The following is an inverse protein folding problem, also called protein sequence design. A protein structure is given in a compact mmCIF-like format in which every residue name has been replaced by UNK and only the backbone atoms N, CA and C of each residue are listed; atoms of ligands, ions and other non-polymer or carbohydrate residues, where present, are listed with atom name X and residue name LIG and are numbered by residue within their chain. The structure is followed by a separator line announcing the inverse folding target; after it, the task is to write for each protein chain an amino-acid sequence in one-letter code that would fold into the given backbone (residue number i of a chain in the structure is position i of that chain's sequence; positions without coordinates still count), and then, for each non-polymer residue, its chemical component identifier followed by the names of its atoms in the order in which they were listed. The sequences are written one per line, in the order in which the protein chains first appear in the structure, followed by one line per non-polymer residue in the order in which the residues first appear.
data_IF_402485621255
#
_entry.id   IF_402485621255
#
_cell.length_a   1.000
_cell.length_b   1.000
_cell.length_c   1.000
_cell.angle_alpha   90.00
_cell.angle_beta   90.00
_cell.angle_gamma   90.00
#
_symmetry.space_group_name_H-M   'P 1'
#
loop_
_entity.id
_entity.type
_entity.pdbx_description
1 polymer ?
#
# COMPACT_ATOMS: atom_id res chain seq x y z
N UNK A 1 9.02 35.34 -49.97
CA UNK A 1 9.22 35.06 -48.76
C UNK A 1 8.49 34.41 -48.30
N UNK A 2 7.93 33.15 -48.40
CA UNK A 2 7.40 31.79 -48.29
C UNK A 2 7.19 31.40 -47.01
N UNK A 3 5.85 30.73 -46.72
CA UNK A 3 5.49 29.94 -45.83
C UNK A 3 6.36 29.39 -44.70
N UNK A 4 5.77 29.61 -43.36
CA UNK A 4 5.38 28.12 -42.41
C UNK A 4 4.16 28.32 -41.72
N UNK A 5 2.96 27.93 -41.74
CA UNK A 5 1.23 27.87 -41.07
C UNK A 5 2.22 26.86 -39.71
N UNK A 6 1.69 27.51 -38.50
CA UNK A 6 2.20 26.69 -37.15
C UNK A 6 1.05 25.81 -37.59
N UNK A 7 1.58 24.32 -37.90
CA UNK A 7 0.88 23.43 -38.04
C UNK A 7 0.59 22.49 -36.47
N UNK A 8 -0.67 22.25 -36.22
CA UNK A 8 -1.38 20.84 -35.15
C UNK A 8 -0.92 20.19 -34.77
N UNK A 9 0.32 19.87 -33.92
CA UNK A 9 0.28 18.65 -33.23
C UNK A 9 0.40 18.44 -31.76
N UNK A 10 -1.12 18.62 -31.24
CA UNK A 10 -1.31 18.16 -29.63
C UNK A 10 -1.57 16.75 -30.64
N UNK A 11 -1.05 16.24 -30.70
CA UNK A 11 -1.36 14.37 -30.58
C UNK A 11 -1.40 14.54 -29.22
N UNK A 12 -3.24 14.30 -29.34
CA UNK A 12 -3.61 13.64 -28.13
C UNK A 12 -3.36 12.18 -27.80
N UNK A 13 -2.59 11.79 -26.72
CA UNK A 13 -2.03 10.61 -26.23
C UNK A 13 -3.20 9.93 -26.26
N UNK A 14 -3.41 9.08 -26.85
CA UNK A 14 -4.08 7.62 -27.22
C UNK A 14 -4.75 7.02 -25.98
N UNK A 15 -5.85 7.42 -25.96
CA UNK A 15 -6.32 6.99 -24.81
C UNK A 15 -5.87 5.55 -24.15
N UNK A 16 -4.99 5.19 -23.57
CA UNK A 16 -4.47 4.21 -23.03
C UNK A 16 -5.69 3.79 -22.07
N UNK A 17 -6.30 2.73 -22.45
CA UNK A 17 -7.02 2.16 -22.20
C UNK A 17 -6.69 1.43 -20.86
N UNK A 18 -6.25 1.18 -20.13
CA UNK A 18 -5.66 0.87 -18.56
C UNK A 18 -7.18 -0.47 -18.46
N UNK A 19 -6.75 -1.76 -19.13
CA UNK A 19 -8.05 -2.64 -18.65
C UNK A 19 -8.18 -2.15 -17.05
N UNK A 20 -9.36 -2.06 -16.72
CA UNK A 20 -9.90 -2.46 -15.40
C UNK A 20 -10.06 -3.88 -15.09
N UNK A 21 -8.52 -4.11 -14.60
CA UNK A 21 -7.98 -5.45 -14.03
C UNK A 21 -8.66 -5.34 -12.86
N UNK A 22 -9.56 -6.60 -12.33
CA UNK A 22 -10.34 -6.62 -11.37
C UNK A 22 -9.21 -6.63 -10.26
N UNK A 23 -9.20 -5.82 -9.17
CA UNK A 23 -8.98 -5.70 -7.75
C UNK A 23 -7.90 -7.27 -7.34
N UNK A 24 -8.65 -8.04 -7.24
CA UNK A 24 -8.46 -9.06 -7.22
C UNK A 24 -7.38 -10.50 -7.99
N UNK A 25 -7.22 -9.63 -8.38
CA UNK A 25 -5.63 -10.43 -9.31
C UNK A 25 -4.43 -9.85 -8.89
N UNK A 26 -4.20 -8.91 -8.20
CA UNK A 26 -2.91 -8.39 -7.99
C UNK A 26 -2.38 -8.84 -6.28
N UNK A 27 -3.49 -9.62 -6.05
CA UNK A 27 -2.51 -10.32 -4.76
C UNK A 27 -2.34 -11.78 -5.00
N UNK A 28 -1.10 -11.66 -5.26
CA UNK A 28 -0.62 -13.22 -5.91
C UNK A 28 -0.68 -13.51 -4.16
N UNK A 29 -1.41 -14.65 -3.61
CA UNK A 29 -1.13 -14.85 -2.41
C UNK A 29 0.37 -16.09 -2.29
N UNK A 30 1.20 -15.42 -2.11
CA UNK A 30 2.55 -16.55 -2.46
C UNK A 30 2.96 -16.25 -0.98
N UNK A 31 1.97 -17.68 -0.51
CA UNK A 31 2.27 -17.78 1.46
C UNK A 31 3.27 -17.00 2.22
N UNK A 32 2.67 -16.31 2.47
CA UNK A 32 2.87 -15.05 3.32
C UNK A 32 3.03 -15.61 4.89
N UNK A 33 4.18 -15.09 5.13
CA UNK A 33 5.00 -15.91 6.61
C UNK A 33 4.12 -14.49 7.69
N UNK A 34 2.75 -14.89 7.97
CA UNK A 34 1.73 -13.81 8.38
C UNK A 34 1.95 -14.93 10.41
N UNK A 35 2.64 -15.47 10.30
CA UNK A 35 3.35 -16.51 11.35
C UNK A 35 3.98 -15.82 12.58
N UNK A 36 4.49 -14.75 12.36
CA UNK A 36 4.86 -13.61 12.91
C UNK A 36 4.31 -12.87 13.97
N UNK A 37 3.54 -12.21 13.03
CA UNK A 37 2.32 -11.47 13.74
C UNK A 37 1.23 -12.26 14.21
N UNK A 38 0.81 -12.62 13.83
CA UNK A 38 0.13 -14.13 14.51
C UNK A 38 0.00 -14.79 16.05
N UNK A 39 1.89 -14.87 16.19
CA UNK A 39 2.50 -15.40 17.06
C UNK A 39 2.62 -13.90 18.06
N UNK A 40 2.90 -12.78 17.58
CA UNK A 40 3.27 -11.88 18.79
C UNK A 40 1.90 -10.79 18.87
N UNK A 41 0.59 -10.47 17.85
CA UNK A 41 -0.14 -9.85 18.07
C UNK A 41 -1.47 -10.56 17.56
N UNK A 42 -2.05 -11.56 18.16
CA UNK A 42 -3.28 -12.66 17.32
C UNK A 42 -4.06 -11.48 16.81
N UNK A 43 -5.04 -10.67 18.37
CA UNK A 43 -6.07 -9.46 18.46
C UNK A 43 -5.77 -9.24 16.95
N UNK A 44 -4.69 -8.19 16.91
CA UNK A 44 -4.15 -7.42 15.62
C UNK A 44 -3.95 -8.39 14.52
N UNK A 45 -3.46 -9.70 14.06
CA UNK A 45 -3.59 -10.42 13.49
C UNK A 45 -5.50 -10.67 12.81
N UNK A 46 -6.05 -11.25 14.13
CA UNK A 46 -7.69 -11.48 13.52
C UNK A 46 -8.85 -10.12 13.00
N UNK A 47 -7.96 -8.71 12.98
CA UNK A 47 -8.81 -7.90 13.19
C UNK A 47 -8.49 -7.44 11.37
N UNK A 48 -6.90 -7.71 11.24
CA UNK A 48 -7.16 -7.25 9.36
C UNK A 48 -7.56 -8.03 8.84
N UNK A 49 -7.94 -7.12 7.49
CA UNK A 49 -8.64 -8.24 6.26
C UNK A 49 -7.49 -8.36 5.45
N UNK A 50 -8.39 -9.27 4.72
CA UNK A 50 -6.82 -10.21 3.79
C UNK A 50 -6.04 -9.57 2.89
N UNK A 51 -6.39 -8.11 2.23
CA UNK A 51 -5.54 -7.62 1.70
C UNK A 51 -4.63 -6.68 2.47
N UNK A 52 -4.52 -6.70 3.59
CA UNK A 52 -4.00 -5.89 4.50
C UNK A 52 -3.01 -6.97 4.83
N UNK A 53 -3.35 -8.46 5.09
CA UNK A 53 -1.95 -9.60 5.35
C UNK A 53 -1.17 -9.65 4.03
N UNK A 54 -1.94 -9.25 3.07
CA UNK A 54 -0.83 -9.59 1.33
C UNK A 54 -0.14 -8.06 1.55
N UNK A 55 -0.40 -6.76 1.77
CA UNK A 55 0.66 -6.04 1.93
C UNK A 55 1.51 -5.98 2.97
N UNK A 56 1.30 -6.25 4.18
CA UNK A 56 2.14 -6.57 5.35
C UNK A 56 3.34 -7.80 5.00
N UNK A 57 2.57 -8.77 4.28
CA UNK A 57 3.79 -9.93 3.29
C UNK A 57 4.86 -9.03 2.35
N UNK A 58 4.33 -8.11 1.83
CA UNK A 58 5.14 -7.54 0.62
C UNK A 58 6.21 -6.34 1.72
N UNK A 59 5.13 -6.34 2.99
CA UNK A 59 6.38 -5.08 3.54
C UNK A 59 7.57 -5.97 4.59
N UNK A 60 6.90 -7.36 4.88
CA UNK A 60 8.03 -8.01 5.23
C UNK A 60 9.13 -8.54 3.93
N UNK A 61 8.99 -8.96 2.76
CA UNK A 61 9.98 -9.00 1.96
C UNK A 61 10.60 -8.06 1.39
N UNK A 62 10.44 -7.06 1.69
CA UNK A 62 11.08 -5.43 1.42
C UNK A 62 12.06 -5.18 2.63
N UNK A 63 11.79 -5.82 3.80
CA UNK A 63 12.33 -5.58 5.05
C UNK A 63 11.76 -3.84 5.79
N UNK A 64 10.07 -4.41 5.56
CA UNK A 64 9.69 -2.62 6.35
C UNK A 64 10.25 -1.93 5.48
N UNK A 65 10.58 -1.76 4.58
CA UNK A 65 10.19 -0.45 3.60
C UNK A 65 9.49 -0.42 2.66
N UNK A 66 8.16 0.08 2.76
CA UNK A 66 7.44 -0.22 1.84
C UNK A 66 6.50 1.39 2.09
N UNK A 67 5.25 1.67 0.98
CA UNK A 67 4.22 2.91 0.74
C UNK A 67 2.96 2.08 0.86
N UNK A 68 2.15 2.13 1.66
CA UNK A 68 0.54 1.74 1.54
C UNK A 68 -0.01 2.54 1.29
N UNK A 69 -0.60 2.74 -0.42
CA UNK A 69 -1.21 3.81 -1.09
C UNK A 69 -2.92 3.07 -1.21
N UNK A 70 -2.97 1.98 -0.57
CA UNK A 70 -4.81 2.00 -0.82
C UNK A 70 -5.54 3.08 -0.44
N UNK A 71 -6.60 3.08 -1.24
CA UNK A 71 -7.73 4.05 -1.04
C UNK A 71 -8.34 4.63 0.21
N UNK A 72 -8.52 6.08 0.53
CA UNK A 72 -9.08 6.42 2.26
C UNK A 72 -9.94 5.21 3.11
N UNK A 73 -9.78 5.05 3.92
CA UNK A 73 -10.99 4.45 4.48
C UNK A 73 -10.71 2.98 4.58
N UNK A 74 -9.62 2.35 4.20
CA UNK A 74 -8.79 0.94 3.83
C UNK A 74 -7.81 0.46 5.10
N UNK A 75 -7.72 1.60 6.32
CA UNK A 75 -7.22 1.01 7.57
C UNK A 75 -6.00 0.78 7.57
N UNK A 76 -4.82 1.69 6.76
CA UNK A 76 -3.84 1.55 6.40
C UNK A 76 -2.60 1.75 7.76
N UNK A 77 -3.47 2.54 8.64
CA UNK A 77 -2.67 2.37 10.35
C UNK A 77 -2.55 1.11 10.78
N UNK A 78 -3.83 -0.07 10.92
CA UNK A 78 -3.87 -0.56 11.34
C UNK A 78 -2.49 -1.75 10.51
N UNK A 79 -2.37 -1.53 9.22
CA UNK A 79 -1.69 -2.63 8.55
C UNK A 79 0.28 -1.97 8.91
N UNK A 80 0.37 -0.48 9.07
CA UNK A 80 1.79 -0.27 9.46
C UNK A 80 1.60 -0.71 10.77
N UNK A 81 0.95 -1.06 11.40
CA UNK A 81 1.12 -1.25 12.85
C UNK A 81 1.75 -2.78 12.89
N UNK A 82 0.68 -3.41 12.36
CA UNK A 82 1.07 -4.81 12.16
C UNK A 82 2.68 -5.64 11.48
N UNK A 83 2.56 -4.10 10.43
CA UNK A 83 4.23 -4.70 9.41
C UNK A 83 4.95 -4.55 11.01
N UNK A 84 5.31 -3.20 11.74
CA UNK A 84 6.06 -2.83 12.34
C UNK A 84 5.82 -4.31 13.67
N UNK A 85 4.68 -4.50 14.08
CA UNK A 85 4.88 -5.72 14.97
C UNK A 85 5.33 -6.88 14.61
N UNK A 86 5.39 -7.40 13.24
CA UNK A 86 5.86 -8.24 12.27
C UNK A 86 7.29 -8.53 12.55
N UNK A 87 7.57 -7.24 12.40
CA UNK A 87 9.40 -7.29 12.26
C UNK A 87 9.76 -6.89 13.10
N UNK A 88 9.37 -6.96 14.85
CA UNK A 88 9.97 -6.47 15.94
C UNK A 88 10.71 -4.83 15.99
N UNK A 89 10.18 -3.88 15.24
CA UNK A 89 10.86 -2.74 15.25
C UNK A 89 10.67 -2.16 16.04
N UNK A 90 10.93 -2.09 17.33
CA UNK A 90 10.31 -1.49 18.56
C UNK A 90 11.33 -1.19 19.25
N UNK A 91 12.06 -0.16 19.59
CA UNK A 91 10.79 1.22 19.70
C UNK A 91 10.68 1.70 18.29
N UNK A 92 9.79 2.41 18.17
CA UNK A 92 9.44 2.49 16.45
C UNK A 92 9.24 4.38 16.76
N UNK A 93 9.30 5.47 15.96
CA UNK A 93 9.11 6.80 15.39
C UNK A 93 7.57 6.78 14.49
N UNK A 94 6.89 7.44 15.04
CA UNK A 94 5.40 7.92 14.24
C UNK A 94 5.61 9.14 13.54
N UNK A 95 5.10 9.41 12.83
CA UNK A 95 5.22 11.29 12.38
C UNK A 95 4.12 11.29 11.79
N UNK A 96 2.87 12.01 12.35
CA UNK A 96 1.80 12.15 12.33
C UNK A 96 1.53 13.57 12.40
N UNK A 97 0.53 14.09 11.21
CA UNK A 97 -0.49 15.30 11.56
C UNK A 97 -0.73 15.58 13.35
N UNK A 98 -0.36 16.51 13.43
CA UNK A 98 -1.13 17.24 15.14
C UNK A 98 -2.55 16.65 15.16
N UNK A 99 -3.24 17.04 14.43
CA UNK A 99 -4.88 16.18 14.09
C UNK A 99 -5.12 15.02 14.79
N UNK A 100 -4.27 14.13 13.81
CA UNK A 100 -4.16 12.54 14.52
C UNK A 100 -3.97 11.75 15.48
N UNK A 101 -2.86 13.09 16.28
CA UNK A 101 -1.81 12.25 17.17
C UNK A 101 -2.86 11.45 18.22
N UNK A 102 -3.70 11.64 18.54
CA UNK A 102 -4.55 10.94 19.80
C UNK A 102 -5.91 9.67 19.37
N UNK A 103 -5.95 9.50 17.77
CA UNK A 103 -6.41 8.94 17.17
C UNK A 103 -5.58 8.03 16.90
N UNK A 104 -4.21 7.85 16.66
CA UNK A 104 -3.10 6.41 16.67
C UNK A 104 -2.50 6.74 17.95
#
# INVERSE_FOLDING_TARGET
RDAVPFGTDYATPASLSVPAQPKQLLYDTTTVDSSALRSRSPLLHDALLPFQHAGIARALSWHGRVLFADEMGLGKTLQAIGTLSALDAWPALLIVPASLRLMW
#
